data_IF_849452935492
#
_entry.id   IF_849452935492
#
_cell.length_a   1.000
_cell.length_b   1.000
_cell.length_c   1.000
_cell.angle_alpha   90.00
_cell.angle_beta   90.00
_cell.angle_gamma   90.00
#
_symmetry.space_group_name_H-M   'P 1'
#
loop_
_entity.id
_entity.type
_entity.pdbx_description
1 polymer ?
#
# COMPACT_ATOMS: atom_id res chain seq x y z
N UNK A 1 3.86 -16.12 17.74
CA UNK A 1 3.35 -14.78 17.08
C UNK A 1 2.24 -14.03 18.02
N UNK A 2 1.94 -12.81 17.41
CA UNK A 2 0.86 -11.87 18.10
C UNK A 2 -0.11 -11.69 17.17
N UNK A 3 -1.50 -12.16 17.13
CA UNK A 3 -2.33 -11.42 15.92
C UNK A 3 -2.57 -9.78 16.16
N UNK A 4 -1.89 -9.08 15.20
CA UNK A 4 -1.93 -6.96 15.16
C UNK A 4 -2.96 -7.02 14.20
N UNK A 5 -4.39 -6.54 14.62
CA UNK A 5 -5.01 -5.75 13.47
C UNK A 5 -4.85 -4.07 14.05
N UNK A 6 -4.43 -3.40 12.97
CA UNK A 6 -4.33 -1.85 13.11
C UNK A 6 -5.51 -1.41 13.14
N UNK A 7 -6.02 -0.39 13.55
CA UNK A 7 -7.65 0.57 13.55
C UNK A 7 -7.37 1.43 12.36
N UNK A 8 -8.29 1.22 11.39
CA UNK A 8 -8.43 1.86 10.70
C UNK A 8 -8.41 3.43 10.72
N UNK A 9 -7.69 3.92 9.86
CA UNK A 9 -7.27 5.54 10.08
C UNK A 9 -6.68 5.96 11.44
N UNK A 10 -6.93 5.32 12.38
CA UNK A 10 -6.30 5.78 13.82
C UNK A 10 -4.80 5.70 14.12
N UNK A 11 -4.41 4.52 13.79
CA UNK A 11 -3.19 3.84 14.48
C UNK A 11 -2.36 4.16 13.15
N UNK A 12 -1.22 4.96 13.78
CA UNK A 12 0.26 5.40 12.71
C UNK A 12 0.92 4.04 13.12
N UNK A 13 1.42 3.45 11.76
CA UNK A 13 2.09 2.60 11.25
C UNK A 13 3.82 3.00 10.78
N UNK A 14 4.98 2.83 11.50
CA UNK A 14 5.98 3.57 10.60
C UNK A 14 7.21 1.77 10.18
N UNK A 15 7.16 1.54 8.81
CA UNK A 15 8.22 0.42 8.53
C UNK A 15 9.46 0.64 9.55
N UNK A 16 9.67 -0.95 9.34
CA UNK A 16 10.73 -0.82 10.63
C UNK A 16 12.17 -1.19 9.49
N UNK A 17 12.00 -1.43 8.16
CA UNK A 17 12.84 -2.20 7.04
C UNK A 17 12.23 -1.44 5.71
N UNK A 18 12.93 -1.50 4.93
CA UNK A 18 12.59 -1.45 3.31
C UNK A 18 11.21 -2.36 3.05
N UNK A 19 10.52 -2.05 2.69
CA UNK A 19 9.01 -3.09 2.06
C UNK A 19 8.74 -3.35 0.42
N UNK A 20 9.14 -4.21 -0.24
CA UNK A 20 8.98 -4.24 -1.47
C UNK A 20 7.85 -5.61 -1.92
N UNK A 21 7.09 -4.78 -2.74
CA UNK A 21 5.71 -5.52 -2.93
C UNK A 21 5.24 -4.95 -4.64
N UNK A 22 4.64 -5.67 -5.20
CA UNK A 22 3.68 -5.46 -6.13
C UNK A 22 2.74 -4.87 -6.20
N UNK A 23 2.52 -3.40 -6.80
CA UNK A 23 1.73 -2.31 -7.08
C UNK A 23 1.04 -2.52 -8.50
N UNK A 24 -0.06 -2.92 -8.23
CA UNK A 24 -1.21 -3.37 -9.22
C UNK A 24 -1.81 -2.32 -9.83
N UNK A 25 -1.49 -1.93 -11.49
CA UNK A 25 -2.02 -1.35 -12.20
C UNK A 25 -3.57 -0.82 -12.54
N UNK A 26 -4.22 -0.58 -11.10
CA UNK A 26 -5.29 -0.37 -11.11
C UNK A 26 -5.38 1.50 -10.21
N UNK A 27 -6.69 2.12 -11.05
CA UNK A 27 -6.45 3.91 -10.36
C UNK A 27 -6.13 3.99 -9.28
N UNK A 28 -7.09 3.25 -8.03
CA UNK A 28 -6.75 3.72 -6.57
C UNK A 28 -5.02 3.65 -6.45
N UNK A 29 -4.17 2.95 -7.03
CA UNK A 29 -2.67 2.81 -6.77
C UNK A 29 -1.84 3.82 -7.47
N UNK A 30 -2.75 4.44 -8.38
CA UNK A 30 -2.29 5.75 -9.51
C UNK A 30 -1.64 6.71 -8.91
N UNK A 31 -2.03 7.07 -7.40
CA UNK A 31 -1.13 8.23 -6.09
C UNK A 31 -0.26 7.71 -5.87
N UNK A 32 0.32 6.62 -5.65
CA UNK A 32 1.40 6.02 -5.57
C UNK A 32 2.35 5.65 -6.38
N UNK A 33 1.33 5.60 -7.49
CA UNK A 33 2.49 4.90 -8.77
C UNK A 33 3.20 6.35 -8.80
N UNK A 34 2.05 7.39 -8.99
CA UNK A 34 2.79 9.01 -9.36
C UNK A 34 3.95 9.30 -8.74
N UNK A 35 3.83 8.92 -7.85
CA UNK A 35 4.72 9.59 -6.53
C UNK A 35 6.07 8.68 -6.61
N UNK A 36 6.16 7.29 -7.68
CA UNK A 36 6.88 6.43 -7.66
C UNK A 36 7.67 6.67 -8.77
N UNK A 37 7.22 7.90 -9.73
CA UNK A 37 7.28 8.20 -11.09
C UNK A 37 7.15 6.62 -12.12
N UNK A 38 5.89 5.99 -11.74
CA UNK A 38 5.00 5.16 -12.74
C UNK A 38 4.40 5.60 -13.62
N UNK A 39 4.33 5.51 -15.16
CA UNK A 39 3.91 6.22 -15.85
C UNK A 39 2.23 6.07 -15.59
N UNK A 40 1.56 7.40 -15.76
CA UNK A 40 -0.30 7.20 -15.61
C UNK A 40 -1.22 6.31 -16.20
N UNK A 41 -0.53 6.12 -17.60
CA UNK A 41 -1.21 5.23 -18.64
C UNK A 41 -1.03 3.84 -18.02
N UNK A 42 -0.49 3.58 -17.59
CA UNK A 42 0.04 1.89 -16.78
C UNK A 42 -1.43 1.69 -15.81
N UNK A 43 -2.15 2.66 -15.36
CA UNK A 43 -2.91 2.70 -14.15
C UNK A 43 -4.79 2.58 -15.13
N UNK A 44 -4.68 3.02 -16.10
CA UNK A 44 -5.92 3.38 -17.08
C UNK A 44 -6.16 2.00 -17.49
N UNK A 45 -7.58 2.13 -17.01
CA UNK A 45 -8.71 0.46 -17.33
C UNK A 45 -8.08 -0.45 -18.41
N UNK A 46 -8.18 0.16 -19.52
CA UNK A 46 -8.08 0.30 -20.97
C UNK A 46 -6.89 -0.63 -21.30
N UNK A 47 -5.97 -0.50 -20.46
CA UNK A 47 -4.33 -1.22 -20.35
C UNK A 47 -4.45 -2.37 -19.89
N UNK A 48 -3.78 -3.60 -21.01
CA UNK A 48 -4.13 -5.08 -20.81
C UNK A 48 -2.41 -5.28 -20.17
N UNK A 49 -1.51 -4.77 -20.32
CA UNK A 49 -0.17 -4.70 -20.47
C UNK A 49 0.39 -4.86 -18.83
N UNK A 50 1.15 -5.70 -18.45
CA UNK A 50 1.65 -5.73 -17.14
C UNK A 50 0.50 -5.29 -15.88
N UNK A 51 -0.28 -5.65 -15.58
CA UNK A 51 -1.00 -5.84 -13.68
C UNK A 51 -0.46 -5.14 -12.66
N UNK A 52 1.06 -5.18 -12.80
CA UNK A 52 1.52 -4.85 -11.31
C UNK A 52 3.31 -4.65 -11.89
N UNK A 53 3.41 -2.92 -11.20
CA UNK A 53 5.08 -3.20 -10.86
C UNK A 53 5.63 -3.41 -9.62
N UNK A 54 6.66 -4.06 -9.85
CA UNK A 54 7.23 -4.06 -8.24
C UNK A 54 7.93 -3.11 -7.81
N UNK A 55 7.63 -2.72 -6.72
CA UNK A 55 8.19 -1.33 -6.15
C UNK A 55 8.75 -1.27 -4.43
N UNK A 56 9.37 -0.61 -3.81
CA UNK A 56 9.89 -0.28 -3.22
C UNK A 56 9.60 0.76 -2.08
N UNK A 57 8.99 0.71 -0.63
CA UNK A 57 8.88 1.87 0.17
C UNK A 57 9.97 1.82 1.19
N UNK A 58 10.78 2.77 1.49
CA UNK A 58 11.62 3.18 2.38
C UNK A 58 11.45 2.82 4.04
N UNK A 59 12.81 2.01 4.34
CA UNK A 59 12.43 2.23 5.79
C UNK A 59 11.86 3.58 6.77
N UNK A 60 11.27 3.80 7.23
CA UNK A 60 10.24 4.91 8.44
C UNK A 60 9.23 5.45 7.52
N UNK A 61 8.49 5.13 6.38
CA UNK A 61 7.21 5.28 5.76
C UNK A 61 6.58 5.36 6.80
N UNK A 62 5.55 6.15 7.06
CA UNK A 62 4.34 6.51 7.85
C UNK A 62 3.19 6.06 7.34
N UNK A 63 2.52 5.28 7.82
CA UNK A 63 1.08 4.99 7.15
C UNK A 63 0.07 4.40 8.03
N UNK A 64 -1.43 4.56 7.50
CA UNK A 64 -2.47 4.28 8.24
C UNK A 64 -2.91 3.05 7.80
N UNK A 65 -3.93 2.32 8.42
CA UNK A 65 -4.73 1.26 7.12
C UNK A 65 -6.31 2.61 7.01
N UNK A 66 -6.36 2.21 5.77
CA UNK A 66 -7.77 2.60 5.46
C UNK A 66 -8.65 2.09 5.34
N UNK A 67 -8.46 0.55 5.10
CA UNK A 67 -9.17 -0.45 4.73
C UNK A 67 -8.92 -2.47 4.24
N UNK A 68 -9.23 -2.76 5.16
CA UNK A 68 -9.38 -4.30 5.53
C UNK A 68 -10.85 -4.79 4.09
N UNK A 69 -10.16 -5.68 3.17
CA UNK A 69 -11.49 -6.37 2.53
C UNK A 69 -10.80 -7.53 2.29
N UNK A 70 -11.35 -8.27 3.18
CA UNK A 70 -11.31 -9.75 3.11
C UNK A 70 -13.02 -10.57 2.83
N UNK A 71 -12.88 -11.07 2.00
CA UNK A 71 -14.18 -11.98 1.23
C UNK A 71 -14.15 -13.37 1.51
N UNK A 72 -14.76 -14.02 1.70
CA UNK A 72 -15.24 -15.34 1.84
C UNK A 72 -15.78 -16.47 0.77
N UNK A 73 -14.53 -16.98 0.39
CA UNK A 73 -14.20 -17.82 -0.74
C UNK A 73 -14.37 -17.31 -1.65
N UNK A 74 -13.73 -16.30 -1.66
CA UNK A 74 -13.16 -15.38 -2.87
C UNK A 74 -11.28 -14.33 -2.77
N UNK A 75 -10.75 -15.23 -2.10
CA UNK A 75 -9.38 -14.81 -1.49
C UNK A 75 -8.98 -13.67 -2.71
N UNK A 76 -8.65 -13.83 -3.98
CA UNK A 76 -8.21 -13.38 -5.10
C UNK A 76 -8.31 -11.43 -4.61
N UNK A 77 -9.33 -11.76 -3.64
CA UNK A 77 -9.99 -9.99 -3.70
C UNK A 77 -9.59 -9.41 -2.25
N UNK A 78 -8.71 -10.69 -1.82
CA UNK A 78 -8.29 -10.39 0.20
C UNK A 78 -7.13 -9.02 -0.45
N UNK A 79 -7.15 -8.06 0.19
CA UNK A 79 -6.40 -6.90 0.15
C UNK A 79 -6.51 -5.82 1.40
N UNK A 80 -5.88 -5.26 1.70
CA UNK A 80 -5.55 -4.01 2.40
C UNK A 80 -4.70 -3.11 1.94
N UNK A 81 -6.04 -1.57 2.23
CA UNK A 81 -5.75 -0.11 1.97
C UNK A 81 -4.88 0.33 2.65
N UNK A 82 -3.93 1.61 2.47
CA UNK A 82 -2.85 2.27 3.16
C UNK A 82 -3.14 3.58 2.57
N UNK A 83 -2.86 4.30 3.49
CA UNK A 83 -2.92 6.16 3.11
C UNK A 83 -1.30 5.90 4.12
N UNK A 84 -0.45 6.51 2.85
CA UNK A 84 0.65 6.79 3.25
C UNK A 84 0.59 8.75 3.49
N UNK A 85 1.19 9.11 4.89
CA UNK A 85 1.10 10.16 5.68
C UNK A 85 3.00 10.68 5.15
N UNK A 86 3.61 9.99 5.45
CA UNK A 86 5.58 10.80 4.85
C UNK A 86 5.95 9.51 4.86
N UNK A 87 6.83 9.78 3.94
CA UNK A 87 7.69 8.93 2.76
C UNK A 87 9.44 9.88 3.22
N UNK A 88 10.69 9.05 2.86
CA UNK A 88 11.27 9.78 2.46
C UNK A 88 11.75 10.84 4.13
N UNK A 89 10.99 10.93 4.90
CA UNK A 89 11.58 11.75 6.00
C UNK A 89 10.67 13.22 5.70
N UNK A 90 9.69 13.06 4.95
CA UNK A 90 8.71 14.28 4.52
C UNK A 90 7.25 14.16 4.44
N UNK A 91 6.76 14.94 5.44
CA UNK A 91 5.14 14.56 5.46
C UNK A 91 4.87 15.38 4.23
N UNK A 92 3.42 14.41 3.18
CA UNK A 92 3.17 14.78 2.52
C UNK A 92 1.91 15.76 2.47
N UNK A 93 1.86 16.52 1.98
CA UNK A 93 0.55 17.65 1.87
C UNK A 93 -0.77 16.75 1.94
N UNK A 94 -0.41 16.26 0.81
CA UNK A 94 -1.85 14.84 -0.03
C UNK A 94 -1.36 13.69 0.53
N UNK A 95 -2.14 12.47 1.25
CA UNK A 95 -2.00 11.78 1.16
C UNK A 95 -1.77 10.49 0.05
N UNK A 96 -1.11 9.84 0.27
CA UNK A 96 -1.25 8.56 -0.99
C UNK A 96 -1.89 7.29 -0.51
N UNK A 97 -2.77 7.11 -1.63
CA UNK A 97 -3.77 5.78 -1.12
C UNK A 97 -3.30 4.73 -2.25
N UNK A 98 -2.88 3.36 -1.81
CA UNK A 98 -2.84 2.10 -2.73
C UNK A 98 -3.73 0.83 -1.84
N UNK A 99 -3.46 -0.16 -2.58
CA UNK A 99 -3.74 -1.40 -2.11
C UNK A 99 -2.95 -2.62 -2.37
N UNK A 100 -2.57 -2.95 -1.52
CA UNK A 100 -1.78 -4.99 -2.05
C UNK A 100 -2.35 -5.82 -1.65
N UNK A 101 -2.34 -7.05 -2.05
CA UNK A 101 -2.88 -8.29 -1.63
C UNK A 101 -2.68 -8.18 -0.58
N UNK A 102 -3.65 -9.21 0.55
CA UNK A 102 -3.03 -9.70 1.53
C UNK A 102 -1.73 -10.51 1.88
N UNK A 103 -1.52 -11.17 0.97
CA UNK A 103 -0.08 -12.09 1.07
C UNK A 103 0.89 -11.37 1.22
N UNK A 104 1.37 -9.93 0.35
CA UNK A 104 2.09 -8.78 0.19
C UNK A 104 1.90 -8.26 1.93
N UNK A 105 0.90 -8.21 2.21
CA UNK A 105 0.77 -7.21 3.36
C UNK A 105 1.14 -7.98 4.49
N UNK A 106 1.55 -9.20 4.74
CA UNK A 106 1.98 -9.86 5.48
C UNK A 106 3.07 -9.97 5.71
N UNK A 107 3.85 -9.57 4.91
CA UNK A 107 5.60 -9.52 4.54
C UNK A 107 5.75 -7.83 5.47
N UNK A 108 4.96 -6.95 5.36
CA UNK A 108 4.98 -5.95 5.99
C UNK A 108 5.48 -5.95 7.65
N UNK A 109 7.11 -5.72 8.23
CA UNK A 109 7.39 -5.26 9.28
C UNK A 109 6.99 -3.72 9.66
N UNK A 110 6.33 -3.12 10.77
CA UNK A 110 5.78 -2.18 11.49
C UNK A 110 6.04 -1.92 12.90
N UNK A 111 6.40 -0.97 13.64
CA UNK A 111 6.21 -0.40 14.76
C UNK A 111 4.88 0.86 14.52
N UNK A 112 4.52 0.53 15.68
CA UNK A 112 3.22 1.56 16.33
C UNK A 112 3.84 2.75 16.20
N UNK A 113 3.31 4.28 16.20
CA UNK A 113 3.75 5.57 16.53
C UNK A 113 2.80 6.21 17.43
#
# INVERSE_FOLDING_TARGET
MKLVIPRLKADHLALTKKWTFHLHHEERNASLGAHLNIAAKKFHWSNKDNLATEVTLPKGTVMTVDRYYIRQGNEQFDSITFLVHEIDGKVLKKKLRFWVKLDEALTLDFKYL
#
